data_IF_269939908921
#
_entry.id   IF_269939908921
#
_cell.length_a   1.000
_cell.length_b   1.000
_cell.length_c   1.000
_cell.angle_alpha   90.00
_cell.angle_beta   90.00
_cell.angle_gamma   90.00
#
_symmetry.space_group_name_H-M   'P 1'
#
loop_
_entity.id
_entity.type
_entity.pdbx_description
1 polymer ?
#
# COMPACT_ATOMS: atom_id res chain seq x y z
N UNK A 1 18.56 14.75 38.95
CA UNK A 1 18.62 14.70 37.77
C UNK A 1 18.23 13.05 36.89
N UNK A 2 18.59 11.92 37.85
CA UNK A 2 18.06 10.89 37.69
C UNK A 2 16.40 10.94 37.46
N UNK A 3 16.08 10.99 38.79
CA UNK A 3 14.63 11.24 38.59
C UNK A 3 13.57 11.73 37.21
N UNK A 4 14.15 12.88 36.82
CA UNK A 4 14.06 13.82 35.97
C UNK A 4 14.06 13.12 34.71
N UNK A 5 15.44 12.33 34.05
CA UNK A 5 15.00 11.70 33.04
C UNK A 5 14.60 10.53 33.14
N UNK A 6 14.14 9.71 34.63
CA UNK A 6 13.28 8.41 34.08
C UNK A 6 11.50 9.05 34.26
N UNK A 7 11.36 10.59 34.58
CA UNK A 7 10.13 10.67 34.23
C UNK A 7 9.61 11.57 32.68
N UNK A 8 11.05 12.01 32.34
CA UNK A 8 10.43 12.09 30.73
C UNK A 8 10.35 10.79 29.74
N UNK A 9 11.35 10.15 30.17
CA UNK A 9 11.11 8.51 29.36
C UNK A 9 9.29 8.36 29.56
N UNK A 10 9.09 8.16 30.83
CA UNK A 10 7.86 7.71 30.86
C UNK A 10 6.55 8.47 30.04
N UNK A 11 6.53 10.03 30.16
CA UNK A 11 5.85 10.81 29.39
C UNK A 11 6.02 10.46 27.70
N UNK A 12 6.96 10.18 27.54
CA UNK A 12 7.35 10.15 25.82
C UNK A 12 6.69 8.43 25.65
N UNK A 13 6.52 7.68 26.62
CA UNK A 13 5.87 6.52 26.27
C UNK A 13 4.21 6.37 26.24
N UNK A 14 3.59 7.21 27.21
CA UNK A 14 2.44 7.56 27.27
C UNK A 14 1.26 7.72 25.89
N UNK A 15 2.42 8.68 24.90
CA UNK A 15 2.10 9.42 23.38
C UNK A 15 1.25 8.15 22.39
N UNK A 16 2.18 7.00 22.51
CA UNK A 16 1.51 5.73 21.46
C UNK A 16 0.08 5.41 21.52
N UNK A 17 -0.63 6.14 21.41
CA UNK A 17 -1.85 5.78 20.77
C UNK A 17 -2.06 4.77 19.83
N UNK A 18 -2.88 3.75 19.98
CA UNK A 18 -2.76 3.06 18.66
C UNK A 18 -3.45 3.23 17.07
N UNK A 19 -4.30 4.57 17.57
CA UNK A 19 -4.42 5.49 16.26
C UNK A 19 -3.05 6.34 15.88
N UNK A 20 -2.65 6.23 16.61
CA UNK A 20 -1.26 7.50 16.12
C UNK A 20 -0.27 6.00 15.46
N UNK A 21 -0.20 5.21 16.13
CA UNK A 21 1.19 3.89 16.10
C UNK A 21 0.35 3.55 14.49
N UNK A 22 -1.02 3.51 14.04
CA UNK A 22 -1.33 3.20 12.61
C UNK A 22 -1.61 4.12 12.07
N UNK A 23 -1.45 5.22 12.35
CA UNK A 23 -1.10 6.47 11.05
C UNK A 23 0.34 6.83 10.97
N UNK A 24 1.08 6.72 11.86
CA UNK A 24 2.79 6.04 11.67
C UNK A 24 3.10 5.73 10.90
N UNK A 25 2.33 4.14 11.29
CA UNK A 25 3.22 3.23 10.50
C UNK A 25 1.72 3.06 8.70
N UNK A 26 1.31 3.94 8.42
CA UNK A 26 0.67 4.18 7.02
C UNK A 26 1.73 5.56 6.28
N UNK A 27 1.83 6.32 6.86
CA UNK A 27 3.11 7.18 6.77
C UNK A 27 4.38 6.84 6.10
N UNK A 28 4.90 5.92 7.13
CA UNK A 28 5.96 5.41 6.88
C UNK A 28 5.98 4.53 5.47
N UNK A 29 4.68 3.07 5.59
CA UNK A 29 4.39 2.67 4.25
C UNK A 29 4.35 3.65 3.02
N UNK A 30 3.55 5.01 2.60
CA UNK A 30 3.39 5.48 1.94
C UNK A 30 4.83 6.47 1.49
N UNK A 31 5.73 6.68 2.44
CA UNK A 31 6.75 7.14 2.05
C UNK A 31 8.05 6.19 1.27
N UNK A 32 7.99 4.81 2.09
CA UNK A 32 9.10 3.74 1.60
C UNK A 32 8.30 2.89 0.43
N UNK A 33 7.27 3.44 -0.37
CA UNK A 33 6.40 2.58 -0.97
C UNK A 33 6.36 1.52 -0.47
N UNK A 34 5.48 0.65 -1.45
CA UNK A 34 4.37 -0.88 -1.08
C UNK A 34 5.54 -1.53 -2.83
N UNK A 35 5.78 -2.58 -2.34
CA UNK A 35 5.92 -3.79 -2.95
C UNK A 35 5.00 -4.75 -3.22
N UNK A 36 3.80 -4.22 -3.48
CA UNK A 36 2.80 -5.29 -3.70
C UNK A 36 2.62 -5.84 -4.87
N UNK A 37 2.73 -7.00 -5.32
CA UNK A 37 2.47 -7.53 -6.66
C UNK A 37 1.37 -8.44 -7.34
N UNK A 38 0.98 -8.44 -7.98
CA UNK A 38 -0.64 -8.89 -8.60
C UNK A 38 -0.51 -9.12 -9.92
N UNK A 39 -0.40 -10.69 -9.69
CA UNK A 39 -0.83 -11.56 -11.26
C UNK A 39 -2.12 -12.38 -11.07
N UNK A 40 -2.21 -12.20 -12.44
CA UNK A 40 -3.52 -12.64 -12.93
C UNK A 40 -3.20 -13.59 -13.77
N UNK A 41 -4.01 -15.05 -13.50
CA UNK A 41 -3.57 -16.50 -14.23
C UNK A 41 -4.35 -17.06 -14.90
N UNK A 42 -4.23 -17.29 -16.22
CA UNK A 42 -5.35 -18.05 -16.59
C UNK A 42 -5.14 -19.63 -17.13
N UNK A 43 -5.57 -20.70 -16.15
CA UNK A 43 -5.22 -21.61 -15.72
C UNK A 43 -3.53 -21.85 -14.90
N UNK A 44 -2.83 -22.33 -15.70
CA UNK A 44 -1.36 -22.32 -14.96
C UNK A 44 -0.91 -21.13 -15.53
N UNK A 45 -1.13 -19.97 -16.67
CA UNK A 45 -0.43 -19.56 -17.39
C UNK A 45 -0.72 -17.41 -16.50
N UNK A 46 0.73 -17.46 -16.27
CA UNK A 46 0.89 -15.82 -16.05
C UNK A 46 0.08 -14.74 -17.39
N UNK A 47 -1.42 -14.10 -17.26
CA UNK A 47 -1.25 -13.60 -18.80
C UNK A 47 -1.59 -12.05 -18.11
N UNK A 48 -1.13 -11.68 -16.97
CA UNK A 48 -0.61 -9.98 -16.37
C UNK A 48 -0.27 -10.56 -15.06
N UNK A 49 0.95 -9.11 -15.07
CA UNK A 49 1.40 -8.80 -13.63
C UNK A 49 1.42 -7.42 -13.18
N UNK A 50 1.10 -6.83 -12.20
CA UNK A 50 1.11 -5.24 -11.65
C UNK A 50 2.41 -5.22 -10.67
N UNK A 51 3.42 -4.54 -10.75
CA UNK A 51 4.09 -4.40 -10.20
C UNK A 51 4.12 -3.33 -8.63
N UNK A 52 4.46 -2.89 -7.74
CA UNK A 52 4.12 -1.81 -6.96
C UNK A 52 3.10 -1.25 -6.80
N UNK A 53 2.40 -2.47 -6.33
CA UNK A 53 1.02 -2.26 -5.93
C UNK A 53 0.60 -2.15 -4.35
N UNK A 54 0.26 -0.45 -4.52
CA UNK A 54 -0.07 0.04 -2.45
C UNK A 54 -1.51 -0.40 -2.31
N UNK A 55 -2.51 -0.53 -3.13
CA UNK A 55 -3.77 -0.81 -2.31
C UNK A 55 -4.75 -1.67 -3.32
N UNK A 56 -5.20 -2.67 -3.25
CA UNK A 56 -6.57 -3.06 -3.54
C UNK A 56 -7.81 -3.18 -2.60
N UNK A 57 -8.76 -2.77 -3.57
CA UNK A 57 -10.03 -2.19 -2.78
C UNK A 57 -11.23 -2.06 -3.81
N UNK A 58 -12.29 -2.62 -3.09
CA UNK A 58 -13.58 -2.86 -3.71
C UNK A 58 -14.13 -1.82 -3.79
N UNK A 59 -14.42 -0.64 -4.88
CA UNK A 59 -15.16 0.47 -4.74
C UNK A 59 -16.71 0.87 -5.52
N UNK A 60 -17.85 1.01 -4.58
CA UNK A 60 -18.98 1.06 -5.25
C UNK A 60 -18.83 2.78 -6.13
N UNK A 61 -20.15 2.70 -7.46
CA UNK A 61 -20.22 3.37 -8.43
C UNK A 61 -20.26 4.61 -7.60
N UNK A 62 -19.89 6.15 -8.07
CA UNK A 62 -19.66 7.18 -7.86
C UNK A 62 -21.27 7.79 -7.77
N UNK A 63 -21.91 7.19 -9.12
CA UNK A 63 -22.79 7.70 -9.83
C UNK A 63 -24.11 7.05 -9.33
N UNK A 64 -24.41 5.79 -9.24
CA UNK A 64 -25.52 5.10 -9.13
C UNK A 64 -25.07 4.07 -7.94
N UNK A 65 -24.30 4.20 -6.47
CA UNK A 65 -23.77 3.15 -5.26
C UNK A 65 -24.34 1.93 -6.10
N UNK A 66 -24.53 1.67 -6.82
CA UNK A 66 -24.48 -0.21 -7.35
C UNK A 66 -22.90 -0.43 -7.28
N UNK A 67 -23.07 -1.69 -6.48
CA UNK A 67 -21.85 -2.56 -6.34
C UNK A 67 -21.15 -2.88 -7.18
N UNK A 68 -20.30 -2.28 -8.23
CA UNK A 68 -19.39 -2.45 -9.17
C UNK A 68 -18.04 -2.50 -8.89
N UNK A 69 -18.39 -4.18 -8.73
CA UNK A 69 -16.37 -4.84 -8.31
C UNK A 69 -15.79 -4.33 -9.06
N UNK A 70 -15.06 -2.65 -9.31
CA UNK A 70 -13.93 -2.60 -9.67
C UNK A 70 -12.51 -2.83 -8.82
N UNK A 71 -11.62 -3.27 -8.70
CA UNK A 71 -10.91 -3.19 -8.06
C UNK A 71 -10.15 -2.06 -8.64
N UNK A 72 -10.08 -1.40 -7.22
CA UNK A 72 -8.87 -0.19 -7.72
C UNK A 72 -7.81 -0.29 -7.04
N UNK A 73 -6.55 -0.06 -8.01
CA UNK A 73 -4.96 -0.32 -7.55
C UNK A 73 -4.27 1.07 -7.66
N UNK A 74 -2.99 1.12 -7.21
CA UNK A 74 -1.74 1.94 -7.75
C UNK A 74 -1.01 0.90 -8.18
N UNK A 75 -0.08 0.91 -9.39
CA UNK A 75 0.92 0.11 -9.96
C UNK A 75 0.88 0.11 -11.27
N UNK A 76 2.25 -0.33 -11.60
CA UNK A 76 2.97 -0.52 -12.70
C UNK A 76 2.41 -1.93 -13.83
N UNK A 77 2.27 -1.62 -14.81
CA UNK A 77 2.24 -2.92 -15.41
C UNK A 77 3.20 -3.69 -16.13
N UNK A 78 3.55 -4.54 -15.46
CA UNK A 78 5.17 -5.12 -15.91
C UNK A 78 4.38 -5.92 -17.16
N UNK A 79 4.83 -5.36 -18.13
CA UNK A 79 4.47 -5.88 -19.31
C UNK A 79 5.23 -6.65 -20.52
N UNK A 80 6.61 -6.94 -19.70
CA UNK A 80 7.22 -8.67 -20.33
C UNK A 80 7.36 -9.52 -18.93
N UNK A 81 6.46 -9.24 -18.09
CA UNK A 81 6.71 -9.93 -17.04
C UNK A 81 8.18 -10.54 -16.18
N UNK A 82 8.88 -9.63 -16.31
CA UNK A 82 10.27 -9.52 -15.70
C UNK A 82 10.48 -9.39 -13.91
N UNK A 83 9.68 -8.83 -13.18
CA UNK A 83 8.99 -8.15 -12.32
C UNK A 83 9.97 -6.87 -11.98
N UNK A 84 10.39 -6.56 -12.39
CA UNK A 84 11.18 -4.81 -12.52
C UNK A 84 10.20 -3.97 -13.26
N UNK A 85 10.25 -2.83 -12.79
CA UNK A 85 9.99 -1.70 -13.63
C UNK A 85 10.83 -1.21 -14.96
N UNK A 86 10.50 -1.26 -15.86
CA UNK A 86 11.09 -1.04 -16.80
C UNK A 86 10.75 0.69 -17.25
N UNK A 87 12.04 1.45 -18.69
CA UNK A 87 12.10 2.49 -19.04
C UNK A 87 10.92 2.45 -20.29
N UNK A 88 9.77 2.86 -19.88
CA UNK A 88 8.40 3.11 -20.68
C UNK A 88 7.11 2.16 -20.15
N UNK A 89 6.98 1.83 -18.73
CA UNK A 89 5.88 1.28 -18.33
C UNK A 89 5.74 2.19 -17.21
N UNK A 90 4.56 2.95 -17.36
CA UNK A 90 3.75 4.00 -16.75
C UNK A 90 2.95 3.16 -15.82
N UNK A 91 2.64 4.16 -14.31
CA UNK A 91 2.15 3.49 -13.37
C UNK A 91 0.55 3.93 -14.27
N UNK A 92 -0.11 2.57 -14.10
CA UNK A 92 -1.40 2.35 -14.99
C UNK A 92 -2.00 1.18 -14.12
N UNK A 93 -3.27 2.05 -13.18
CA UNK A 93 -4.19 1.52 -12.38
C UNK A 93 -4.59 2.20 -11.59
#
# INVERSE_FOLDING_TARGET
>A
MRYMVTFLAVVMLCGCTQEAQNQLGRKIQNWTGTDGVMEIYTGEQLVRRFIKVDKLSTAYGTSDSLARGYRFGYGVLDANLNGQVDKGEKKRL
#
